data_IF_870337143850
#
_entry.id   IF_870337143850
#
_cell.length_a   1.000
_cell.length_b   1.000
_cell.length_c   1.000
_cell.angle_alpha   90.00
_cell.angle_beta   90.00
_cell.angle_gamma   90.00
#
_symmetry.space_group_name_H-M   'P 1'
#
loop_
_entity.id
_entity.type
_entity.pdbx_description
1 polymer ?
#
# COMPACT_ATOMS: atom_id res chain seq x y z
N UNK A 1 30.75 -11.22 -7.70
CA UNK A 1 31.22 -10.29 -6.81
C UNK A 1 30.32 -9.67 -5.82
N UNK A 2 30.36 -10.47 -4.10
CA UNK A 2 29.76 -10.15 -3.43
C UNK A 2 29.86 -8.48 -2.96
N UNK A 3 29.08 -7.82 -3.24
CA UNK A 3 28.76 -6.28 -3.23
C UNK A 3 28.85 -6.65 -1.01
N UNK A 4 29.41 -5.51 -0.75
CA UNK A 4 29.82 -5.08 0.57
C UNK A 4 28.94 -4.60 0.97
N UNK A 5 27.79 -4.32 1.88
CA UNK A 5 26.74 -3.70 2.20
C UNK A 5 27.13 -3.40 3.41
N UNK A 6 28.53 -3.60 4.26
CA UNK A 6 28.47 -3.23 5.63
C UNK A 6 28.44 -1.72 5.24
N UNK A 7 29.48 -0.99 4.71
CA UNK A 7 29.40 0.47 4.84
C UNK A 7 27.86 1.26 3.99
N UNK A 8 27.02 0.47 3.60
CA UNK A 8 25.43 0.99 3.12
C UNK A 8 25.20 1.79 4.07
N UNK A 9 24.57 3.20 3.91
CA UNK A 9 23.72 4.24 4.29
C UNK A 9 22.40 4.39 3.87
N UNK A 10 21.76 5.23 4.72
CA UNK A 10 20.26 5.21 4.20
C UNK A 10 20.16 6.07 3.45
N UNK A 11 19.61 5.94 2.39
CA UNK A 11 19.52 6.87 1.01
C UNK A 11 17.80 6.79 0.60
N UNK A 12 17.95 7.95 -0.52
CA UNK A 12 16.23 8.02 -1.15
C UNK A 12 16.59 7.28 -2.52
N UNK A 13 15.49 6.28 -2.75
CA UNK A 13 15.07 6.01 -4.03
C UNK A 13 15.05 6.62 -4.92
N UNK A 14 16.03 6.12 -6.51
CA UNK A 14 15.47 6.45 -7.58
C UNK A 14 14.32 6.28 -8.49
N UNK A 15 13.76 7.04 -8.81
CA UNK A 15 12.57 6.83 -9.74
C UNK A 15 12.80 6.79 -11.26
N UNK A 16 13.42 7.02 -11.84
CA UNK A 16 13.73 7.22 -13.18
C UNK A 16 13.93 6.03 -13.85
N UNK A 17 13.88 4.72 -13.59
CA UNK A 17 13.27 3.52 -13.88
C UNK A 17 11.83 3.49 -14.67
N UNK A 18 11.00 4.58 -13.92
CA UNK A 18 9.33 5.31 -14.07
C UNK A 18 9.61 6.12 -14.95
N UNK A 19 9.99 7.37 -14.91
CA UNK A 19 10.08 8.28 -15.66
C UNK A 19 11.57 9.17 -15.96
N UNK A 20 12.07 9.30 -16.86
CA UNK A 20 13.79 9.44 -16.78
C UNK A 20 13.83 11.12 -16.16
N UNK A 21 12.87 11.88 -17.48
CA UNK A 21 13.05 13.30 -16.71
C UNK A 21 10.97 14.01 -16.95
N UNK A 22 9.95 14.42 -15.63
CA UNK A 22 9.07 14.81 -16.14
C UNK A 22 8.66 15.77 -16.80
N UNK A 23 9.94 16.60 -16.31
CA UNK A 23 10.00 18.41 -17.49
C UNK A 23 10.36 17.65 -19.39
N UNK A 24 10.66 16.49 -19.46
CA UNK A 24 11.05 16.52 -20.69
C UNK A 24 9.50 16.22 -21.77
N UNK A 25 9.90 16.49 -23.20
CA UNK A 25 8.93 16.38 -24.43
C UNK A 25 8.62 14.63 -24.19
N UNK A 26 9.57 13.96 -23.59
CA UNK A 26 8.91 11.96 -23.71
C UNK A 26 8.09 12.02 -22.79
N UNK A 27 8.08 12.47 -21.23
CA UNK A 27 7.04 12.25 -20.52
C UNK A 27 5.40 12.62 -21.04
N UNK A 28 5.83 13.88 -21.49
CA UNK A 28 4.53 14.51 -22.61
C UNK A 28 3.98 13.27 -23.61
N UNK A 29 5.01 13.24 -24.93
CA UNK A 29 4.90 11.98 -25.51
C UNK A 29 4.14 10.48 -25.04
N UNK A 30 4.88 10.41 -23.94
CA UNK A 30 4.54 8.76 -23.17
C UNK A 30 2.86 8.75 -22.74
N UNK A 31 2.46 10.04 -21.93
CA UNK A 31 1.00 10.49 -22.01
C UNK A 31 0.09 10.52 -22.89
N UNK A 32 0.31 11.21 -24.17
CA UNK A 32 0.10 11.31 -25.46
C UNK A 32 -0.27 9.89 -25.87
N UNK A 33 0.41 8.77 -26.12
CA UNK A 33 0.60 7.67 -26.33
C UNK A 33 -0.50 6.80 -25.11
N UNK A 34 -1.32 7.23 -24.40
CA UNK A 34 -1.96 6.58 -23.44
C UNK A 34 -3.28 7.07 -24.33
N UNK A 35 -3.35 7.69 -24.52
CA UNK A 35 -4.55 9.03 -25.12
C UNK A 35 -4.85 8.51 -26.71
N UNK A 36 -3.73 8.08 -27.17
CA UNK A 36 -3.97 7.16 -28.67
C UNK A 36 -4.44 5.93 -28.75
N UNK A 37 -4.11 5.20 -27.30
CA UNK A 37 -4.12 3.79 -27.25
C UNK A 37 -5.62 3.83 -27.05
N UNK A 38 -6.26 4.49 -25.63
CA UNK A 38 -7.50 4.56 -25.37
C UNK A 38 -8.73 5.16 -26.65
N UNK A 39 -7.87 5.86 -27.51
CA UNK A 39 -9.19 5.90 -28.35
C UNK A 39 -9.38 5.41 -29.52
N UNK A 40 -8.12 4.21 -29.51
CA UNK A 40 -7.92 2.98 -30.93
C UNK A 40 -9.18 2.04 -29.86
N UNK A 41 -9.19 1.92 -28.57
CA UNK A 41 -9.69 0.70 -27.77
C UNK A 41 -11.58 0.96 -27.79
N UNK A 42 -11.67 2.56 -27.68
CA UNK A 42 -13.42 3.08 -27.91
C UNK A 42 -13.91 2.32 -28.73
N UNK A 43 -12.71 2.10 -30.24
CA UNK A 43 -13.61 2.36 -31.65
C UNK A 43 -14.03 0.72 -31.60
N UNK A 44 -13.20 -0.39 -30.81
CA UNK A 44 -13.52 -1.74 -30.20
C UNK A 44 -15.38 -1.80 -29.88
N UNK A 45 -15.74 -0.75 -29.16
CA UNK A 45 -17.43 -0.59 -29.03
C UNK A 45 -18.10 -1.09 -29.68
N UNK A 46 -17.44 -0.56 -31.23
CA UNK A 46 -18.57 -1.54 -31.98
C UNK A 46 -18.58 -2.61 -32.40
N UNK A 47 -17.46 -3.44 -31.75
CA UNK A 47 -17.63 -4.93 -32.68
C UNK A 47 -17.40 -5.76 -31.36
N UNK A 48 -18.24 -5.65 -30.25
CA UNK A 48 -19.04 -5.93 -28.88
C UNK A 48 -19.93 -6.52 -28.93
N UNK A 49 -19.84 -8.06 -29.56
CA UNK A 49 -20.97 -8.74 -29.48
C UNK A 49 -21.02 -10.31 -29.07
N UNK A 50 -21.97 -10.77 -28.56
CA UNK A 50 -22.16 -12.20 -27.71
C UNK A 50 -21.20 -12.96 -28.10
N UNK A 51 -21.16 -13.09 -29.57
CA UNK A 51 -20.25 -14.16 -30.73
C UNK A 51 -19.12 -13.35 -31.09
N UNK A 52 -18.49 -12.51 -30.36
CA UNK A 52 -17.19 -12.28 -30.63
C UNK A 52 -15.71 -13.19 -30.69
N UNK A 53 -14.83 -13.33 -31.90
CA UNK A 53 -13.99 -14.54 -31.77
C UNK A 53 -13.30 -14.35 -30.43
N UNK A 54 -12.57 -15.40 -30.44
CA UNK A 54 -11.31 -15.60 -28.99
C UNK A 54 -10.53 -14.94 -29.86
N UNK A 55 -10.07 -14.58 -30.89
CA UNK A 55 -8.80 -14.02 -30.87
C UNK A 55 -9.22 -12.50 -30.81
N UNK A 56 -10.28 -11.87 -31.47
CA UNK A 56 -10.54 -10.51 -30.77
C UNK A 56 -10.92 -10.61 -29.35
N UNK A 57 -11.71 -10.87 -28.47
CA UNK A 57 -11.68 -10.86 -27.34
C UNK A 57 -10.01 -10.66 -26.39
N UNK A 58 -9.57 -11.37 -26.90
CA UNK A 58 -7.71 -12.07 -26.49
C UNK A 58 -7.26 -10.11 -26.70
N UNK A 59 -7.14 -9.72 -27.84
CA UNK A 59 -6.43 -8.96 -28.62
C UNK A 59 -7.01 -7.50 -27.20
N UNK A 60 -8.32 -7.61 -26.94
CA UNK A 60 -9.13 -6.46 -26.75
C UNK A 60 -8.38 -6.31 -25.06
N UNK A 61 -8.00 -7.59 -24.33
CA UNK A 61 -7.70 -8.04 -23.33
C UNK A 61 -6.41 -7.42 -23.20
N UNK A 62 -5.94 -7.08 -24.07
CA UNK A 62 -3.80 -7.00 -23.97
C UNK A 62 -4.21 -5.81 -24.32
N UNK A 63 -4.86 -5.07 -25.00
CA UNK A 63 -5.05 -3.57 -25.36
C UNK A 63 -5.24 -2.69 -23.90
N UNK A 64 -6.05 -3.83 -23.20
CA UNK A 64 -6.12 -2.65 -22.03
C UNK A 64 -5.35 -3.10 -20.92
N UNK A 65 -4.63 -4.30 -20.84
CA UNK A 65 -3.71 -4.37 -19.95
C UNK A 65 -2.48 -3.07 -20.31
N UNK A 66 -2.13 -2.94 -21.42
CA UNK A 66 -1.09 -2.49 -22.16
C UNK A 66 -1.65 -0.63 -21.94
N UNK A 67 -2.96 -0.52 -21.89
CA UNK A 67 -3.04 0.91 -21.16
C UNK A 67 -3.18 0.85 -19.71
N UNK A 68 -3.40 -0.03 -18.87
CA UNK A 68 -2.93 0.00 -17.28
C UNK A 68 -1.61 -0.16 -16.77
N UNK A 69 -0.73 -0.81 -17.86
CA UNK A 69 0.41 -1.17 -17.46
C UNK A 69 1.46 0.69 -17.85
N UNK A 70 0.64 1.25 -18.59
CA UNK A 70 1.44 2.90 -18.72
C UNK A 70 0.66 3.69 -17.80
N UNK A 71 -0.86 3.43 -17.38
CA UNK A 71 -1.39 4.52 -16.24
C UNK A 71 -0.96 3.69 -14.99
N UNK A 72 0.07 2.38 -14.62
CA UNK A 72 0.55 2.37 -13.56
C UNK A 72 1.83 3.17 -13.17
N UNK A 73 2.39 3.18 -14.79
CA UNK A 73 3.99 3.64 -14.13
C UNK A 73 3.90 5.43 -13.90
N UNK A 74 2.65 6.30 -15.03
CA UNK A 74 2.80 7.43 -14.56
C UNK A 74 2.24 7.56 -13.03
N UNK A 75 1.28 6.94 -12.42
CA UNK A 75 1.14 7.17 -11.15
C UNK A 75 1.41 6.54 -10.41
N UNK A 76 2.50 5.66 -10.49
CA UNK A 76 3.26 5.12 -9.70
C UNK A 76 4.40 5.90 -10.11
N UNK A 77 4.80 6.51 -10.62
CA UNK A 77 5.72 8.02 -10.44
C UNK A 77 5.43 9.12 -9.87
N UNK A 78 4.17 9.55 -9.97
CA UNK A 78 3.44 10.22 -9.07
C UNK A 78 3.56 10.45 -7.78
N UNK A 79 3.49 9.20 -7.61
CA UNK A 79 2.39 8.74 -5.62
C UNK A 79 4.25 8.72 -5.06
N UNK A 80 5.05 7.71 -5.79
CA UNK A 80 6.65 7.77 -5.64
C UNK A 80 6.99 8.71 -4.78
N UNK A 81 7.26 10.08 -5.74
CA UNK A 81 7.63 11.13 -5.78
C UNK A 81 6.80 12.15 -4.55
N UNK A 82 5.55 12.49 -4.41
CA UNK A 82 4.85 12.69 -3.70
C UNK A 82 5.00 11.68 -2.22
N UNK A 83 5.33 10.67 -1.73
CA UNK A 83 5.68 9.62 -0.44
C UNK A 83 6.81 9.97 -0.29
N UNK A 84 7.72 10.46 -0.80
CA UNK A 84 9.02 10.73 -0.81
C UNK A 84 8.86 12.29 -0.25
N UNK A 85 8.15 12.96 -0.51
CA UNK A 85 7.80 14.70 0.11
C UNK A 85 6.53 14.82 -0.42
N UNK A 86 5.69 14.45 0.72
CA UNK A 86 3.96 15.16 1.28
C UNK A 86 3.78 16.71 0.91
N UNK A 87 5.24 17.25 1.08
CA UNK A 87 5.05 19.11 1.35
C UNK A 87 5.45 19.66 0.39
N UNK A 88 5.79 18.92 -1.19
CA UNK A 88 5.86 19.61 -2.21
C UNK A 88 4.86 19.69 -2.83
N UNK A 89 4.12 20.85 -3.63
CA UNK A 89 3.66 21.49 -4.83
C UNK A 89 3.24 20.95 -5.19
N UNK A 90 4.54 20.50 -6.71
CA UNK A 90 4.90 20.02 -7.35
C UNK A 90 4.38 18.37 -7.60
N UNK A 91 4.62 17.84 -7.02
CA UNK A 91 4.58 16.47 -6.84
C UNK A 91 3.09 16.52 -6.24
N UNK A 92 2.45 17.04 -5.50
CA UNK A 92 0.68 16.85 -5.00
C UNK A 92 0.27 17.22 -6.46
N UNK A 93 0.89 17.99 -6.94
CA UNK A 93 0.21 18.60 -8.52
C UNK A 93 -0.08 17.67 -9.38
N UNK A 94 0.84 16.94 -9.35
CA UNK A 94 1.11 15.68 -10.47
C UNK A 94 0.14 14.80 -9.95
N UNK A 95 0.48 14.01 -8.70
CA UNK A 95 -0.79 13.18 -8.50
C UNK A 95 -2.01 13.17 -8.73
N UNK A 96 -2.27 14.46 -8.70
CA UNK A 96 -3.81 14.61 -8.77
C UNK A 96 -4.09 14.80 -10.50
N UNK A 97 -3.05 15.32 -11.36
CA UNK A 97 -2.99 15.10 -12.39
C UNK A 97 -2.88 13.80 -13.42
N UNK A 98 -2.25 12.72 -12.56
CA UNK A 98 -2.59 11.84 -12.81
C UNK A 98 -3.82 10.61 -12.41
N UNK A 99 -4.32 10.87 -11.30
CA UNK A 99 -5.29 10.58 -10.79
C UNK A 99 -6.87 11.16 -12.12
N UNK A 100 -6.49 12.57 -12.44
CA UNK A 100 -7.55 12.99 -12.99
C UNK A 100 -7.43 11.94 -14.44
N UNK A 101 -6.36 11.91 -15.22
CA UNK A 101 -5.99 11.06 -15.93
C UNK A 101 -7.13 9.82 -15.91
N UNK A 102 -6.30 8.88 -14.76
CA UNK A 102 -6.66 7.12 -14.45
C UNK A 102 -8.31 7.58 -14.06
N UNK A 103 -8.55 8.61 -13.98
CA UNK A 103 -10.47 8.43 -13.49
C UNK A 103 -10.77 8.58 -15.27
N UNK A 104 -10.53 9.75 -15.83
CA UNK A 104 -10.58 9.51 -17.40
C UNK A 104 -10.77 8.63 -18.26
N UNK A 105 -9.59 7.64 -18.02
CA UNK A 105 -9.12 6.63 -18.73
C UNK A 105 -10.24 5.65 -18.40
N UNK A 106 -10.32 5.41 -16.88
CA UNK A 106 -11.24 4.61 -16.58
C UNK A 106 -12.22 4.32 -17.07
N UNK A 107 -13.23 5.64 -17.23
CA UNK A 107 -14.07 6.00 -17.78
C UNK A 107 -14.66 5.27 -19.05
N UNK A 108 -13.34 5.80 -19.65
CA UNK A 108 -13.57 5.52 -21.80
C UNK A 108 -13.53 3.62 -21.72
N UNK A 109 -12.77 3.11 -20.99
CA UNK A 109 -12.38 1.39 -21.53
C UNK A 109 -13.54 0.80 -20.69
N UNK A 110 -14.79 1.44 -19.53
CA UNK A 110 -15.51 0.92 -19.11
C UNK A 110 -16.39 0.23 -19.40
N UNK A 111 -17.14 0.78 -20.50
CA UNK A 111 -17.98 -0.66 -21.51
C UNK A 111 -17.63 -1.68 -21.61
N UNK A 112 -16.21 -1.95 -21.75
CA UNK A 112 -15.98 -3.43 -22.07
C UNK A 112 -15.90 -4.15 -20.81
N UNK A 113 -15.73 -3.99 -19.47
CA UNK A 113 -15.53 -4.27 -18.10
C UNK A 113 -17.68 -4.64 -17.78
N UNK A 114 -17.93 -4.00 -18.22
CA UNK A 114 -19.32 -3.84 -17.99
C UNK A 114 -20.41 -4.60 -19.36
N UNK A 115 -19.75 -4.52 -20.10
CA UNK A 115 -20.49 -5.52 -21.62
C UNK A 115 -19.73 -7.00 -20.82
N UNK A 116 -18.25 -7.12 -20.73
CA UNK A 116 -18.03 -8.56 -19.90
C UNK A 116 -19.23 -9.03 -18.35
N UNK A 117 -19.10 -8.20 -17.79
CA UNK A 117 -20.05 -8.02 -16.50
C UNK A 117 -21.53 -8.71 -17.06
N UNK A 118 -22.21 -8.11 -17.65
CA UNK A 118 -23.37 -7.68 -17.49
C UNK A 118 -23.96 -8.36 -18.60
N UNK A 119 -23.69 -7.75 -20.34
CA UNK A 119 -24.12 -7.74 -21.18
C UNK A 119 -24.14 -9.13 -22.01
N UNK A 120 -22.98 -9.87 -21.99
CA UNK A 120 -22.49 -10.95 -22.41
C UNK A 120 -23.60 -12.03 -21.74
N UNK A 121 -24.00 -12.98 -22.37
CA UNK A 121 -24.92 -14.41 -22.10
C UNK A 121 -23.70 -14.76 -21.39
N UNK A 122 -24.02 -16.39 -20.20
CA UNK A 122 -23.20 -17.07 -19.21
C UNK A 122 -22.76 -18.11 -20.57
N UNK A 123 -23.08 -19.01 -21.68
CA UNK A 123 -22.19 -19.71 -22.68
C UNK A 123 -21.44 -19.23 -23.38
N UNK A 124 -21.39 -17.86 -23.84
CA UNK A 124 -20.47 -16.61 -24.76
C UNK A 124 -18.86 -16.21 -23.72
N UNK A 125 -19.71 -16.10 -22.60
CA UNK A 125 -18.13 -16.02 -21.47
C UNK A 125 -18.06 -16.88 -21.27
N UNK A 126 -18.24 -18.04 -20.94
CA UNK A 126 -17.63 -19.92 -21.11
C UNK A 126 -17.04 -20.21 -21.68
N UNK A 127 -17.53 -19.62 -23.18
CA UNK A 127 -16.82 -20.17 -24.07
C UNK A 127 -14.98 -19.15 -24.15
N UNK A 128 -15.36 -17.50 -23.89
CA UNK A 128 -14.10 -17.04 -23.99
C UNK A 128 -13.35 -16.83 -23.24
N UNK A 129 -13.82 -17.30 -21.46
CA UNK A 129 -12.77 -17.63 -20.73
C UNK A 129 -12.30 -18.91 -20.85
N UNK A 130 -12.97 -19.98 -21.58
CA UNK A 130 -12.21 -21.40 -21.42
C UNK A 130 -10.90 -21.27 -22.97
N UNK A 131 -11.00 -19.99 -23.40
CA UNK A 131 -10.27 -20.16 -24.71
C UNK A 131 -8.74 -19.19 -24.44
N UNK A 132 -8.91 -18.58 -23.61
CA UNK A 132 -7.97 -17.55 -22.96
C UNK A 132 -6.95 -17.85 -22.06
N UNK A 133 -5.79 -17.64 -22.46
CA UNK A 133 -4.65 -17.97 -21.37
C UNK A 133 -5.01 -18.15 -20.34
N UNK A 134 -4.62 -19.41 -19.27
CA UNK A 134 -5.07 -19.89 -17.63
C UNK A 134 -4.96 -18.60 -17.22
N UNK A 135 -3.72 -17.98 -17.05
CA UNK A 135 -3.60 -16.86 -16.17
C UNK A 135 -4.38 -15.56 -16.03
N UNK A 136 -5.84 -15.64 -17.03
CA UNK A 136 -6.50 -14.20 -17.07
C UNK A 136 -7.95 -15.34 -16.42
N UNK A 137 -8.29 -16.35 -16.79
CA UNK A 137 -9.31 -17.14 -16.05
C UNK A 137 -10.47 -17.21 -15.10
N UNK A 138 -9.71 -17.00 -13.54
CA UNK A 138 -10.08 -16.63 -12.51
C UNK A 138 -10.23 -15.38 -12.10
N UNK A 139 -9.64 -14.28 -12.78
CA UNK A 139 -9.66 -12.68 -13.09
C UNK A 139 -11.01 -12.55 -13.69
N UNK A 140 -10.95 -13.09 -15.08
CA UNK A 140 -12.28 -12.85 -15.55
C UNK A 140 -13.91 -13.75 -14.68
N UNK A 141 -13.55 -14.69 -14.45
CA UNK A 141 -14.92 -15.42 -13.86
C UNK A 141 -15.17 -14.52 -12.24
N UNK A 142 -14.25 -14.02 -11.39
CA UNK A 142 -14.16 -12.97 -9.98
C UNK A 142 -15.03 -12.05 -11.35
N UNK A 143 -14.71 -11.23 -12.60
CA UNK A 143 -15.56 -10.49 -13.07
C UNK A 143 -17.03 -10.36 -12.76
N UNK A 144 -16.92 -11.74 -13.75
CA UNK A 144 -18.61 -12.19 -13.61
C UNK A 144 -19.22 -12.57 -12.27
N UNK A 145 -18.74 -13.10 -10.77
CA UNK A 145 -19.25 -13.08 -9.88
C UNK A 145 -19.36 -11.96 -9.37
N UNK A 146 -18.83 -10.30 -9.18
CA UNK A 146 -18.43 -9.12 -8.76
C UNK A 146 -20.06 -8.79 -9.83
N UNK A 147 -20.37 -8.58 -11.07
CA UNK A 147 -21.26 -8.34 -11.92
C UNK A 147 -22.59 -7.75 -11.40
N UNK A 148 -23.08 -8.36 -10.58
CA UNK A 148 -24.61 -8.00 -9.55
C UNK A 148 -24.48 -6.69 -9.04
N UNK A 149 -22.75 -6.29 -8.35
CA UNK A 149 -22.76 -5.13 -7.64
C UNK A 149 -22.14 -3.88 -8.69
N UNK A 150 -22.04 -3.93 -10.19
CA UNK A 150 -21.96 -2.94 -10.82
C UNK A 150 -23.07 -2.71 -11.17
N UNK A 151 -23.17 -0.84 -10.88
CA UNK A 151 -23.83 0.33 -11.55
C UNK A 151 -24.35 -0.20 -12.70
N UNK A 152 -24.71 1.10 -13.39
CA UNK A 152 -24.75 1.35 -14.90
C UNK A 152 -23.81 1.90 -14.84
N UNK A 153 -23.37 1.90 -16.49
CA UNK A 153 -22.30 2.79 -16.86
C UNK A 153 -22.39 4.28 -16.62
N UNK A 154 -23.00 5.28 -16.64
CA UNK A 154 -23.36 6.30 -16.09
C UNK A 154 -22.96 6.97 -14.77
N UNK A 155 -23.67 6.16 -13.69
CA UNK A 155 -23.62 5.82 -12.40
C UNK A 155 -21.66 5.49 -12.04
N UNK A 156 -21.55 4.56 -12.68
CA UNK A 156 -19.70 4.64 -11.95
C UNK A 156 -18.89 5.44 -12.57
N UNK A 157 -19.26 6.08 -13.93
CA UNK A 157 -18.53 7.22 -14.38
C UNK A 157 -18.92 8.00 -13.48
N UNK A 158 -19.91 8.83 -12.91
CA UNK A 158 -20.17 10.02 -12.31
C UNK A 158 -19.37 9.75 -10.53
N UNK A 159 -19.30 8.64 -10.23
CA UNK A 159 -18.19 8.02 -9.20
C UNK A 159 -17.27 8.11 -9.46
N UNK A 160 -16.49 7.53 -10.32
CA UNK A 160 -15.34 8.03 -10.52
C UNK A 160 -14.23 8.98 -10.77
N UNK A 161 -15.41 9.69 -10.97
CA UNK A 161 -14.96 11.11 -11.29
C UNK A 161 -15.16 12.22 -9.76
N UNK A 162 -15.80 11.64 -9.07
CA UNK A 162 -15.97 11.85 -7.82
C UNK A 162 -15.38 12.01 -7.24
N UNK A 163 -14.96 10.72 -6.83
CA UNK A 163 -13.73 10.02 -6.47
C UNK A 163 -12.64 10.86 -5.75
N UNK A 164 -12.07 11.12 -7.18
CA UNK A 164 -10.86 11.85 -7.25
C UNK A 164 -10.94 13.36 -6.65
N UNK A 165 -12.12 14.07 -6.33
CA UNK A 165 -12.05 15.12 -5.25
C UNK A 165 -12.53 14.83 -4.25
N UNK A 166 -13.54 14.05 -4.48
CA UNK A 166 -13.95 13.18 -2.74
C UNK A 166 -13.17 12.26 -2.10
N UNK A 167 -13.24 11.27 -1.55
CA UNK A 167 -12.48 10.21 -0.76
C UNK A 167 -10.88 10.16 -1.01
N UNK A 168 -10.43 10.34 -2.08
CA UNK A 168 -8.79 10.16 -2.38
C UNK A 168 -7.64 11.79 -2.04
N UNK A 169 -8.99 12.76 -2.28
CA UNK A 169 -8.45 13.92 -1.90
C UNK A 169 -8.53 14.09 -0.80
N UNK A 170 -9.34 13.49 0.24
CA UNK A 170 -9.64 13.78 1.77
C UNK A 170 -8.14 12.54 2.12
N UNK A 171 -8.01 11.60 1.65
CA UNK A 171 -6.77 10.90 2.35
C UNK A 171 -5.45 11.43 1.47
N UNK A 172 -5.17 11.98 0.75
CA UNK A 172 -4.29 13.19 0.47
C UNK A 172 -3.68 14.15 1.65
N UNK A 173 -5.42 14.79 1.90
CA UNK A 173 -5.43 15.83 2.99
C UNK A 173 -4.84 15.20 4.18
N UNK A 174 -5.31 13.98 4.84
CA UNK A 174 -5.20 13.19 5.95
C UNK A 174 -3.47 13.17 5.58
N UNK A 175 -2.93 12.72 5.03
CA UNK A 175 -1.45 12.55 4.90
C UNK A 175 -1.18 13.58 4.60
N UNK A 176 -0.79 14.71 3.67
CA UNK A 176 -0.43 15.95 3.92
C UNK A 176 -0.73 16.68 5.60
N UNK A 177 -1.41 16.83 6.40
CA UNK A 177 -1.52 17.16 7.80
C UNK A 177 -0.95 16.46 8.63
N UNK A 178 -0.87 14.98 8.62
CA UNK A 178 -0.56 13.75 9.89
C UNK A 178 1.48 14.02 9.64
N UNK A 179 1.77 13.88 8.08
CA UNK A 179 3.07 14.05 7.99
C UNK A 179 3.76 15.13 8.49
N UNK A 180 3.54 16.28 8.28
CA UNK A 180 3.49 17.57 9.00
C UNK A 180 3.70 17.90 10.76
N UNK A 181 3.19 16.99 11.17
CA UNK A 181 2.85 16.98 12.72
C UNK A 181 4.55 16.99 13.20
N UNK A 182 4.50 17.98 14.19
CA UNK A 182 5.37 18.14 14.81
C UNK A 182 5.28 17.67 16.69
N UNK A 183 5.59 17.14 17.49
CA UNK A 183 5.77 16.64 18.42
C UNK A 183 6.68 17.19 19.39
N UNK A 184 5.98 17.30 21.04
CA UNK A 184 7.21 17.54 22.31
C UNK A 184 7.01 16.94 23.08
N UNK A 185 7.69 16.31 23.37
CA UNK A 185 7.67 15.12 24.72
C UNK A 185 8.76 15.80 25.77
N UNK A 186 8.21 15.76 26.97
CA UNK A 186 9.17 16.05 28.20
C UNK A 186 9.78 14.56 28.82
N UNK A 187 11.11 14.86 28.38
CA UNK A 187 12.09 13.59 29.16
C UNK A 187 12.98 14.24 30.08
N UNK A 188 13.55 12.97 30.53
CA UNK A 188 14.15 13.31 32.02
C UNK A 188 15.98 13.23 31.22
N UNK A 189 16.84 14.44 31.38
CA UNK A 189 18.09 14.09 31.15
C UNK A 189 18.81 14.24 32.82
N UNK A 190 19.10 13.00 33.08
CA UNK A 190 20.05 13.21 34.31
C UNK A 190 18.82 13.51 35.80
N UNK A 191 19.14 14.66 36.29
CA UNK A 191 17.82 15.15 37.34
C UNK A 191 17.34 16.15 36.71
N UNK A 192 17.63 16.50 34.97
CA UNK A 192 16.68 17.61 34.65
C UNK A 192 15.69 17.35 33.96
N UNK A 193 14.59 17.86 33.89
CA UNK A 193 13.35 17.71 32.52
C UNK A 193 13.49 18.54 31.62
N UNK A 194 13.66 18.02 30.24
CA UNK A 194 14.03 18.70 29.28
C UNK A 194 12.89 18.71 28.20
N UNK A 195 12.34 19.57 27.52
CA UNK A 195 11.57 19.80 26.86
C UNK A 195 12.38 19.52 25.20
N UNK A 196 12.08 17.81 24.59
CA UNK A 196 12.44 17.74 22.85
C UNK A 196 11.06 17.48 22.32
N UNK A 197 12.03 18.31 21.16
CA UNK A 197 10.50 18.59 20.16
C UNK A 197 11.30 17.36 19.02
N UNK A 198 10.44 16.71 18.41
CA UNK A 198 10.41 15.75 17.12
C UNK A 198 9.85 16.07 15.95
N UNK A 199 10.10 16.21 15.10
CA UNK A 199 9.74 16.91 13.77
C UNK A 199 9.16 16.03 12.90
N UNK A 200 8.96 14.33 13.02
CA UNK A 200 7.97 13.55 12.61
C UNK A 200 7.37 12.83 13.74
N UNK A 201 6.58 12.03 13.68
CA UNK A 201 6.01 11.04 14.09
C UNK A 201 6.82 9.69 14.30
N UNK A 202 7.58 9.14 13.69
CA UNK A 202 8.78 8.30 13.48
C UNK A 202 9.78 8.68 14.55
N UNK A 203 10.26 9.51 14.67
CA UNK A 203 11.63 10.14 15.70
C UNK A 203 11.09 9.81 17.10
N UNK A 204 9.67 10.31 17.24
CA UNK A 204 9.00 10.23 18.27
C UNK A 204 8.57 8.63 18.65
N UNK A 205 8.70 7.83 17.90
CA UNK A 205 7.70 6.84 18.06
C UNK A 205 8.77 5.89 18.34
N UNK A 206 10.08 6.06 18.53
CA UNK A 206 11.87 5.22 18.37
C UNK A 206 11.35 5.13 19.87
N UNK A 207 10.80 6.08 21.01
CA UNK A 207 10.49 6.31 22.25
C UNK A 207 9.65 4.77 22.95
N UNK A 208 9.12 4.45 22.18
CA UNK A 208 7.93 3.66 22.77
C UNK A 208 8.15 3.03 23.20
N UNK A 209 9.47 1.83 22.87
CA UNK A 209 10.20 1.25 23.18
C UNK A 209 11.51 0.97 23.52
N UNK A 210 11.88 2.31 24.51
CA UNK A 210 12.44 2.81 25.19
C UNK A 210 12.64 1.34 26.53
N UNK A 211 13.48 1.16 27.22
CA UNK A 211 13.69 0.58 28.57
C UNK A 211 12.61 1.29 29.64
N UNK A 212 12.86 2.70 29.65
CA UNK A 212 12.46 3.95 30.53
C UNK A 212 11.41 4.02 30.56
N UNK A 213 10.31 3.77 31.17
CA UNK A 213 8.67 3.91 31.20
C UNK A 213 8.33 5.62 31.38
N UNK A 214 9.20 6.14 31.69
CA UNK A 214 9.12 7.94 31.65
C UNK A 214 9.09 8.12 29.92
N UNK A 215 10.06 7.98 29.69
CA UNK A 215 9.83 8.45 28.16
C UNK A 215 9.22 7.41 27.37
N UNK A 216 8.78 6.18 27.45
CA UNK A 216 7.32 5.78 26.56
C UNK A 216 6.28 6.43 26.90
N UNK A 217 5.98 6.72 28.25
CA UNK A 217 4.86 7.70 28.71
C UNK A 217 5.05 8.96 27.83
N UNK A 218 5.92 9.71 28.00
CA UNK A 218 5.89 10.96 27.81
C UNK A 218 5.62 10.88 26.14
N UNK A 219 6.15 9.91 25.17
CA UNK A 219 5.90 9.87 23.93
C UNK A 219 4.66 9.82 23.52
N UNK A 220 3.78 8.55 24.16
CA UNK A 220 2.19 8.32 24.46
C UNK A 220 1.77 9.44 24.56
N UNK A 221 1.94 10.63 25.42
CA UNK A 221 1.32 11.48 25.98
C UNK A 221 1.70 12.53 24.88
N UNK A 222 2.73 12.92 24.28
CA UNK A 222 3.16 13.81 23.59
C UNK A 222 2.41 13.31 22.12
N UNK A 223 2.32 12.36 21.71
CA UNK A 223 1.47 11.86 20.23
C UNK A 223 -0.50 11.52 20.38
N UNK A 224 -0.80 12.04 21.64
CA UNK A 224 -2.28 11.50 21.67
C UNK A 224 -2.59 13.44 21.89
N UNK A 225 -1.54 14.02 22.73
CA UNK A 225 -1.85 15.62 22.80
C UNK A 225 -2.29 15.83 20.96
N UNK A 226 -1.61 15.88 20.48
CA UNK A 226 -1.52 16.53 18.79
C UNK A 226 -2.64 15.86 17.83
N UNK A 227 -2.89 14.33 18.27
CA UNK A 227 -4.08 13.85 17.44
C UNK A 227 -5.14 14.66 18.23
N UNK A 228 -5.19 14.74 19.06
CA UNK A 228 -6.44 14.99 20.15
C UNK A 228 -6.69 16.44 20.02
N UNK A 229 -5.44 17.22 19.67
CA UNK A 229 -5.98 18.80 19.27
C UNK A 229 -6.67 19.22 17.89
N UNK A 230 -6.13 17.78 17.17
CA UNK A 230 -6.81 18.20 15.65
C UNK A 230 -7.74 16.69 15.38
N UNK A 231 -8.31 16.28 16.11
CA UNK A 231 -9.33 15.48 16.40
C UNK A 231 -10.69 15.88 15.61
N UNK A 232 -10.50 17.09 15.90
CA UNK A 232 -12.10 17.50 14.79
C UNK A 232 -11.97 17.78 13.37
N UNK A 233 -10.59 18.00 13.02
CA UNK A 233 -10.64 17.99 11.50
C UNK A 233 -10.33 16.44 10.89
N UNK A 234 -9.55 16.04 11.79
CA UNK A 234 -8.98 13.89 11.78
C UNK A 234 -10.53 13.35 11.57
N UNK A 235 -11.73 13.52 12.56
CA UNK A 235 -12.55 13.08 12.42
C UNK A 235 -13.45 13.20 11.46
N UNK A 236 -13.64 14.71 10.95
CA UNK A 236 -14.20 15.06 9.96
C UNK A 236 -13.98 14.37 8.47
N UNK A 237 -12.45 13.94 8.30
CA UNK A 237 -12.07 13.71 7.40
C UNK A 237 -12.49 11.92 7.40
N UNK A 238 -12.34 11.30 8.50
CA UNK A 238 -12.59 9.63 8.64
C UNK A 238 -14.34 9.42 8.40
N UNK A 239 -14.84 10.71 9.18
CA UNK A 239 -16.45 10.15 8.75
C UNK A 239 -16.87 10.52 7.67
N UNK A 240 -16.06 11.87 6.41
CA UNK A 240 -16.72 11.62 5.15
C UNK A 240 -16.31 10.51 4.55
N UNK A 241 -15.09 10.00 4.25
CA UNK A 241 -14.92 8.65 3.62
C UNK A 241 -15.50 7.40 3.91
N UNK A 242 -15.76 7.19 5.63
CA UNK A 242 -16.54 6.21 5.26
C UNK A 242 -17.92 6.39 5.43
N UNK A 243 -19.04 7.32 5.26
CA UNK A 243 -19.70 8.11 4.95
C UNK A 243 -20.03 7.67 3.47
N UNK A 244 -18.89 8.18 2.79
CA UNK A 244 -19.37 7.61 1.06
C UNK A 244 -18.81 7.02 0.57
N UNK A 245 -18.06 5.90 1.43
CA UNK A 245 -17.66 4.56 0.99
C UNK A 245 -19.15 3.02 1.98
N UNK A 246 -19.66 3.69 2.76
CA UNK A 246 -20.80 3.10 3.06
C UNK A 246 -22.25 3.31 1.91
N UNK A 247 -22.39 4.81 1.71
CA UNK A 247 -23.38 5.23 0.90
C UNK A 247 -23.06 4.20 -0.69
N UNK A 248 -21.51 4.20 -1.30
CA UNK A 248 -21.96 3.84 -2.52
C UNK A 248 -22.04 2.14 -2.64
N UNK A 249 -21.12 1.53 -1.05
CA UNK A 249 -20.95 0.04 -1.30
C UNK A 249 -22.25 -0.78 -1.06
N UNK A 250 -22.48 0.25 0.47
CA UNK A 250 -24.02 -0.58 0.91
C UNK A 250 -25.62 -0.10 0.53
N UNK A 251 -25.28 1.29 0.17
CA UNK A 251 -26.77 1.52 -0.22
C UNK A 251 -26.50 1.53 -1.83
N UNK A 252 -25.72 2.15 -2.76
CA UNK A 252 -26.07 1.55 -4.08
C UNK A 252 -25.20 0.44 -4.48
N UNK A 253 -24.75 0.06 -4.58
CA UNK A 253 -24.12 -1.38 -5.00
C UNK A 253 -24.61 -2.53 -4.10
N UNK A 254 -25.43 -2.68 -3.62
CA UNK A 254 -26.45 -3.61 -2.27
C UNK A 254 -25.55 -4.70 -1.87
N UNK A 255 -23.86 -4.38 -1.65
CA UNK A 255 -23.51 -5.85 -0.34
C UNK A 255 -24.10 -5.69 0.91
N UNK A 256 -24.20 -6.64 1.04
CA UNK A 256 -24.67 -7.06 2.34
C UNK A 256 -24.34 -6.55 3.65
N UNK A 257 -23.01 -6.54 3.84
CA UNK A 257 -21.99 -5.75 4.86
C UNK A 257 -21.18 -5.37 4.67
N UNK A 258 -20.45 -4.53 5.60
CA UNK A 258 -19.19 -4.03 5.42
C UNK A 258 -17.78 -4.83 5.14
N UNK A 259 -17.79 -5.88 5.88
CA UNK A 259 -17.24 -6.85 5.66
C UNK A 259 -17.04 -7.62 4.51
N UNK A 260 -18.56 -7.87 3.91
CA UNK A 260 -18.39 -8.75 2.83
C UNK A 260 -17.91 -7.89 1.13
N UNK A 261 -17.76 -6.70 1.07
CA UNK A 261 -17.47 -5.89 0.37
C UNK A 261 -16.17 -6.14 0.13
N UNK A 262 -15.05 -6.26 1.53
CA UNK A 262 -13.71 -6.68 1.24
C UNK A 262 -13.33 -8.83 1.32
N UNK A 263 -14.50 -8.88 1.63
CA UNK A 263 -14.54 -10.60 1.38
C UNK A 263 -14.30 -11.21 -0.38
N UNK A 264 -15.75 -10.34 -0.40
CA UNK A 264 -15.55 -10.29 -2.14
C UNK A 264 -14.86 -10.13 -2.51
N UNK A 265 -14.13 -8.66 -2.66
CA UNK A 265 -12.91 -8.01 -2.98
C UNK A 265 -11.15 -8.83 -3.41
N UNK A 266 -11.79 -9.96 -2.09
CA UNK A 266 -10.67 -10.63 -1.80
C UNK A 266 -10.80 -12.01 -2.57
N UNK A 267 -11.60 -12.14 -3.06
CA UNK A 267 -12.76 -14.11 -3.08
C UNK A 267 -12.32 -14.91 -2.34
N UNK A 268 -12.89 -13.99 -1.06
CA UNK A 268 -12.98 -15.39 -0.36
C UNK A 268 -14.93 -15.37 0.71
N UNK A 269 -15.23 -16.17 1.03
CA UNK A 269 -16.41 -16.21 1.60
C UNK A 269 -16.74 -15.91 2.61
N UNK A 270 -17.39 -15.42 3.50
CA UNK A 270 -17.97 -14.67 4.53
C UNK A 270 -18.07 -15.64 5.94
N UNK A 271 -17.79 -16.93 5.55
CA UNK A 271 -18.20 -18.09 6.48
C UNK A 271 -16.79 -18.72 6.68
N UNK A 272 -15.91 -18.19 6.16
CA UNK A 272 -14.39 -18.97 6.54
C UNK A 272 -13.64 -17.40 7.16
N UNK A 273 -14.03 -16.30 6.80
CA UNK A 273 -13.36 -15.03 7.72
C UNK A 273 -14.57 -14.98 8.92
N UNK A 274 -15.66 -15.61 9.09
CA UNK A 274 -16.12 -15.52 10.59
C UNK A 274 -15.66 -16.76 11.42
N UNK A 275 -15.09 -17.14 11.04
CA UNK A 275 -14.66 -18.61 11.29
C UNK A 275 -13.09 -18.53 11.88
N UNK A 276 -12.77 -17.68 11.69
CA UNK A 276 -11.12 -16.59 11.69
C UNK A 276 -11.69 -15.99 13.08
N UNK A 277 -12.53 -15.14 12.84
CA UNK A 277 -12.62 -14.30 13.55
C UNK A 277 -13.54 -15.26 15.45
N UNK A 278 -14.09 -15.75 14.62
CA UNK A 278 -14.65 -16.78 16.29
C UNK A 278 -13.53 -17.55 16.57
N UNK A 279 -12.52 -17.98 16.17
CA UNK A 279 -10.97 -18.77 16.21
C UNK A 279 -10.28 -17.56 17.37
N UNK A 280 -10.48 -16.33 17.04
CA UNK A 280 -9.24 -15.50 17.17
C UNK A 280 -10.29 -15.15 18.86
N UNK A 281 -11.52 -14.84 18.57
CA UNK A 281 -12.28 -14.24 19.80
C UNK A 281 -12.00 -16.11 21.11
N UNK A 282 -12.22 -17.10 20.66
CA UNK A 282 -12.26 -18.14 21.87
C UNK A 282 -10.90 -18.07 22.53
N UNK A 283 -10.17 -18.05 21.73
CA UNK A 283 -8.43 -17.96 22.01
C UNK A 283 -8.14 -16.44 22.71
N UNK A 284 -8.84 -15.38 22.96
CA UNK A 284 -8.39 -13.96 23.34
C UNK A 284 -7.50 -14.29 24.75
N UNK A 285 -8.52 -15.45 25.36
CA UNK A 285 -7.56 -15.51 27.18
C UNK A 285 -5.79 -15.73 27.20
N UNK A 286 -5.49 -16.34 25.73
CA UNK A 286 -3.87 -16.13 25.71
C UNK A 286 -3.45 -15.02 25.75
N UNK A 287 -3.86 -13.71 25.05
CA UNK A 287 -3.17 -12.66 25.10
C UNK A 287 -3.38 -11.78 26.19
N UNK A 288 -4.86 -12.15 27.25
CA UNK A 288 -4.84 -11.99 28.34
C UNK A 288 -3.38 -12.04 29.36
N UNK A 289 -3.54 -13.61 29.54
CA UNK A 289 -2.42 -14.22 30.03
C UNK A 289 -1.26 -13.79 30.21
N UNK A 290 -0.73 -13.57 28.23
CA UNK A 290 0.38 -13.05 28.06
C UNK A 290 0.80 -11.42 28.45
N UNK A 291 -0.32 -10.95 28.79
CA UNK A 291 -0.27 -9.14 29.30
C UNK A 291 -0.07 -9.46 30.74
N UNK A 292 -0.66 -10.50 30.89
CA UNK A 292 -0.67 -10.50 33.40
C UNK A 292 0.74 -11.26 33.39
N UNK A 293 1.20 -11.83 32.00
CA UNK A 293 2.91 -12.38 32.46
C UNK A 293 3.94 -11.49 32.37
N UNK A 294 3.21 -10.53 31.20
CA UNK A 294 4.43 -8.90 31.02
C UNK A 294 4.13 -8.40 32.00
N UNK A 295 3.11 -7.90 32.94
CA UNK A 295 2.85 -7.46 33.78
C UNK A 295 4.03 -7.57 34.93
N UNK A 296 3.70 -8.84 35.59
CA UNK A 296 4.74 -9.16 36.14
C UNK A 296 6.18 -9.19 35.91
N UNK A 297 6.62 -9.70 35.01
CA UNK A 297 8.51 -9.56 34.94
C UNK A 297 7.97 -8.09 34.26
N UNK A 298 7.67 -7.35 34.50
CA UNK A 298 8.26 -6.03 34.31
C UNK A 298 7.95 -5.04 35.55
N UNK A 299 7.42 -5.80 36.85
CA UNK A 299 7.43 -5.48 38.10
C UNK A 299 6.41 -4.75 38.06
N UNK A 300 5.17 -4.57 37.44
CA UNK A 300 4.01 -3.24 37.30
C UNK A 300 2.74 -4.56 38.06
N UNK A 301 1.99 -3.37 38.83
CA UNK A 301 0.82 -3.73 39.27
C UNK A 301 -0.05 -3.77 38.07
N UNK A 302 0.15 -3.09 37.36
CA UNK A 302 -0.88 -2.93 35.72
C UNK A 302 -0.21 -2.18 34.72
N UNK A 303 -0.55 -2.99 34.03
CA UNK A 303 -0.22 -2.50 32.04
C UNK A 303 -0.80 -1.11 32.17
N UNK A 304 -0.30 -0.12 31.54
CA UNK A 304 -1.03 1.09 30.43
C UNK A 304 -0.44 0.45 29.46
N UNK A 305 -1.30 1.40 28.40
CA UNK A 305 -1.19 1.33 26.87
C UNK A 305 0.40 1.43 26.15
N UNK A 306 1.19 2.41 27.16
CA UNK A 306 2.55 2.96 26.63
C UNK A 306 3.40 1.77 27.21
N UNK A 307 3.56 0.87 27.97
CA UNK A 307 4.00 -0.37 28.24
C UNK A 307 3.63 -1.97 27.04
N UNK A 308 3.19 -1.44 26.37
CA UNK A 308 2.50 -2.98 25.36
C UNK A 308 3.55 -3.11 24.66
N UNK A 309 4.33 -2.19 24.54
CA UNK A 309 6.03 -2.27 23.25
C UNK A 309 7.43 -2.38 24.16
N UNK A 310 7.15 -2.48 25.71
CA UNK A 310 8.23 -2.19 26.72
C UNK A 310 9.07 -3.69 26.47
N UNK A 311 10.63 -3.46 26.30
CA UNK A 311 11.39 -4.41 26.16
C UNK A 311 11.46 -5.48 28.01
N UNK A 312 11.19 -6.44 28.01
CA UNK A 312 11.21 -7.22 29.47
C UNK A 312 13.01 -7.12 29.70
N UNK A 313 13.69 -7.52 28.82
CA UNK A 313 14.96 -7.39 29.63
C UNK A 313 15.57 -6.05 29.53
N UNK A 314 16.25 -5.85 30.66
CA UNK A 314 17.08 -3.86 30.43
C UNK A 314 18.44 -4.67 29.59
N UNK A 315 18.86 -5.32 29.13
CA UNK A 315 20.04 -6.19 28.42
C UNK A 315 20.22 -5.58 27.03
N UNK A 316 18.60 -6.27 26.72
CA UNK A 316 18.01 -5.98 25.12
C UNK A 316 17.64 -4.46 24.72
N UNK A 317 17.77 -3.88 26.09
CA UNK A 317 17.91 -2.25 25.75
C UNK A 317 18.63 -1.55 25.27
N UNK A 318 19.78 -1.74 25.81
CA UNK A 318 21.20 -1.49 25.72
C UNK A 318 21.81 -1.99 24.34
N UNK A 319 20.51 -2.82 23.85
CA UNK A 319 21.61 -3.15 22.17
C UNK A 319 22.22 -1.97 21.61
N UNK A 320 22.75 -2.37 20.82
CA UNK A 320 24.00 -1.68 20.13
C UNK A 320 22.77 -1.33 18.94
N UNK A 321 22.42 0.04 18.38
CA UNK A 321 22.12 0.39 17.30
C UNK A 321 22.50 -0.55 16.08
N UNK A 322 21.55 -1.10 15.25
CA UNK A 322 22.11 -1.22 13.97
C UNK A 322 22.34 -0.34 12.88
N UNK A 323 23.78 -0.34 12.39
CA UNK A 323 23.80 0.40 11.01
C UNK A 323 23.20 -0.09 9.71
N UNK A 324 22.64 0.71 9.66
CA UNK A 324 21.88 0.25 7.96
C UNK A 324 22.43 -0.54 7.27
N UNK A 325 23.49 -0.46 6.77
CA UNK A 325 24.64 -1.81 6.03
C UNK A 325 24.33 -2.96 6.76
N UNK A 326 24.43 -3.13 8.48
CA UNK A 326 24.12 -4.28 8.97
C UNK A 326 23.16 -5.04 9.14
N UNK A 327 22.26 -3.90 8.92
CA UNK A 327 21.06 -4.80 8.89
C UNK A 327 20.44 -5.26 7.58
N UNK A 328 20.64 -4.65 6.66
CA UNK A 328 20.62 -5.10 5.43
C UNK A 328 21.36 -6.44 4.87
N UNK A 329 22.88 -6.61 5.43
CA UNK A 329 23.70 -7.74 5.25
C UNK A 329 22.95 -9.09 6.58
N UNK A 330 21.95 -8.31 7.55
CA UNK A 330 21.50 -9.54 8.78
C UNK A 330 20.26 -10.12 7.27
N UNK A 331 19.52 -9.29 6.78
CA UNK A 331 18.51 -9.41 5.99
C UNK A 331 18.70 -10.34 4.67
N UNK A 332 19.71 -9.96 4.46
CA UNK A 332 20.40 -10.41 2.96
C UNK A 332 20.33 -12.04 3.41
N UNK A 333 21.23 -12.30 4.51
CA UNK A 333 22.06 -13.47 5.03
C UNK A 333 20.47 -14.18 5.49
N UNK A 334 19.38 -13.74 6.02
CA UNK A 334 18.50 -15.07 6.30
C UNK A 334 17.90 -14.82 5.37
N UNK A 335 17.55 -14.63 4.21
CA UNK A 335 17.34 -14.92 2.84
C UNK A 335 17.88 -15.86 1.99
N UNK A 336 19.08 -15.75 1.80
CA UNK A 336 20.50 -16.66 1.42
C UNK A 336 20.25 -18.26 2.26
N UNK A 337 19.98 -18.23 3.83
CA UNK A 337 19.66 -18.96 4.44
C UNK A 337 18.02 -20.13 4.19
N UNK A 338 17.57 -19.37 3.86
CA UNK A 338 15.84 -20.04 3.37
C UNK A 338 16.24 -20.23 1.93
N UNK A 339 16.46 -19.39 1.02
CA UNK A 339 16.58 -19.71 -0.48
C UNK A 339 18.00 -18.84 -1.10
N UNK A 340 18.84 -19.40 -1.45
CA UNK A 340 19.57 -18.27 -2.57
C UNK A 340 18.79 -17.25 -3.52
N UNK A 341 17.45 -17.60 -4.49
CA UNK A 341 17.14 -16.74 -5.36
C UNK A 341 16.52 -15.61 -4.36
N UNK A 342 15.79 -15.79 -3.24
CA UNK A 342 15.18 -14.95 -1.95
C UNK A 342 16.57 -13.45 -2.54
N UNK A 343 17.28 -14.00 -1.31
CA UNK A 343 19.10 -13.21 -1.66
C UNK A 343 18.99 -12.00 -3.33
N UNK A 344 19.00 -13.10 -4.22
CA UNK A 344 19.40 -12.55 -5.42
C UNK A 344 18.66 -11.82 -5.61
N UNK A 345 16.97 -12.05 -5.32
CA UNK A 345 15.88 -10.99 -5.66
C UNK A 345 15.97 -9.75 -4.88
N UNK A 346 16.24 -9.38 -3.61
CA UNK A 346 16.44 -8.94 -2.72
C UNK A 346 17.62 -7.64 -3.30
N UNK A 347 19.25 -8.15 -3.61
CA UNK A 347 20.24 -7.92 -3.78
C UNK A 347 19.73 -6.63 -5.23
N UNK A 348 19.20 -7.28 -6.08
CA UNK A 348 18.18 -6.54 -7.32
C UNK A 348 17.71 -5.12 -6.93
N UNK A 349 16.97 -4.99 -5.66
CA UNK A 349 16.13 -3.72 -5.35
C UNK A 349 17.52 -2.87 -4.83
N UNK A 350 18.39 -3.17 -4.10
CA UNK A 350 19.16 -2.18 -3.65
C UNK A 350 20.28 -1.87 -4.95
N UNK A 351 20.23 -3.07 -5.71
CA UNK A 351 21.06 -2.14 -7.09
C UNK A 351 20.49 -1.38 -7.93
N UNK A 352 18.99 -1.39 -7.93
CA UNK A 352 18.31 -0.62 -8.64
C UNK A 352 18.18 0.93 -7.88
N UNK A 353 18.79 1.02 -6.80
CA UNK A 353 18.57 2.04 -5.34
C UNK A 353 16.67 2.08 -5.53
N UNK A 354 16.26 1.53 -5.30
CA UNK A 354 14.64 1.25 -5.25
C UNK A 354 14.57 1.50 -3.67
N UNK A 355 15.18 1.65 -2.54
CA UNK A 355 14.91 1.70 -1.25
C UNK A 355 14.81 3.22 -0.80
N UNK A 356 14.20 3.90 -0.17
CA UNK A 356 14.04 4.87 0.21
C UNK A 356 13.97 4.74 1.92
N UNK A 357 14.81 5.18 2.70
CA UNK A 357 15.21 4.24 4.05
C UNK A 357 15.39 5.61 5.32
N UNK A 358 15.79 7.33 4.68
CA UNK A 358 15.95 8.20 5.47
C UNK A 358 14.76 8.37 6.16
N UNK A 359 15.09 8.88 7.50
CA UNK A 359 13.73 9.55 8.14
C UNK A 359 13.95 11.13 7.86
N UNK A 360 12.91 11.62 7.65
CA UNK A 360 12.87 12.80 6.77
C UNK A 360 11.96 13.41 7.35
N UNK A 361 11.58 15.04 6.90
CA UNK A 361 10.67 15.79 7.50
C UNK A 361 9.87 15.52 6.21
N UNK A 362 8.27 16.11 6.74
CA UNK A 362 7.24 15.74 4.86
C UNK A 362 7.57 13.96 4.36
N UNK A 363 7.80 13.66 4.75
CA UNK A 363 8.17 11.79 3.78
C UNK A 363 7.16 11.38 4.58
N UNK A 364 6.26 10.75 3.82
CA UNK A 364 5.28 9.35 4.23
C UNK A 364 6.28 8.35 5.74
N UNK A 365 5.12 8.86 6.65
CA UNK A 365 4.82 7.43 7.85
C UNK A 365 5.14 6.35 7.62
N UNK A 366 5.51 5.15 8.21
CA UNK A 366 5.47 3.76 7.99
C UNK A 366 6.42 3.30 7.09
N UNK A 367 6.00 2.14 6.64
CA UNK A 367 6.62 1.40 5.73
C UNK A 367 5.78 0.91 4.77
N UNK A 368 6.21 0.69 3.51
CA UNK A 368 5.64 -0.37 2.41
C UNK A 368 6.14 -0.96 1.43
N UNK A 369 5.82 -1.79 0.58
CA UNK A 369 6.34 -2.36 -1.02
C UNK A 369 5.41 -1.87 -1.83
N UNK A 370 6.05 -1.33 -3.07
CA UNK A 370 4.62 -0.16 -4.14
C UNK A 370 5.66 -1.36 -5.14
N UNK A 371 4.93 -1.97 -5.97
CA UNK A 371 4.74 -2.84 -6.93
C UNK A 371 4.18 -2.22 -8.38
N UNK A 372 4.89 -1.63 -9.24
CA UNK A 372 4.22 -0.44 -10.09
C UNK A 372 3.31 -1.60 -11.27
N UNK A 373 4.84 -2.21 -12.12
CA UNK A 373 4.25 -3.39 -12.94
C UNK A 373 5.13 -4.59 -12.61
N UNK A 374 4.39 -5.90 -13.47
CA UNK A 374 5.18 -7.04 -13.38
C UNK A 374 6.98 -6.95 -14.20
N UNK A 375 7.14 -5.88 -14.71
CA UNK A 375 8.22 -5.88 -15.23
C UNK A 375 9.26 -4.91 -14.84
N UNK A 376 8.97 -4.30 -13.87
CA UNK A 376 9.03 -3.32 -12.89
C UNK A 376 10.19 -4.44 -10.85
N UNK A 377 11.27 -3.81 -11.16
CA UNK A 377 12.03 -4.10 -9.86
C UNK A 377 10.73 -3.07 -8.72
N UNK A 378 10.00 -4.02 -7.65
CA UNK A 378 9.55 -3.20 -6.84
C UNK A 378 10.43 -1.33 -6.05
N UNK A 379 9.52 -0.95 -5.72
CA UNK A 379 10.49 0.28 -4.54
C UNK A 379 9.79 -0.16 -3.50
N UNK A 380 10.44 0.32 -2.13
CA UNK A 380 10.55 0.38 -1.18
C UNK A 380 10.60 1.60 -0.12
N UNK A 381 9.68 2.03 0.27
CA UNK A 381 9.60 2.91 1.66
C UNK A 381 10.01 2.46 2.91
N UNK A 382 10.92 3.28 3.67
CA UNK A 382 11.16 2.75 5.01
C UNK A 382 11.40 4.12 5.87
N UNK A 383 11.93 3.81 6.88
CA UNK A 383 11.67 5.01 8.04
C UNK A 383 12.96 4.32 9.21
N UNK A 384 13.88 4.17 8.85
CA UNK A 384 15.07 3.56 9.13
C UNK A 384 15.96 4.15 10.50
N UNK A 385 15.81 3.56 11.57
CA UNK A 385 16.45 4.54 13.10
C UNK A 385 17.23 3.91 13.35
N UNK A 386 17.49 2.47 12.88
CA UNK A 386 18.42 1.46 13.57
C UNK A 386 18.03 0.82 14.90
N UNK A 387 16.64 0.16 14.97
CA UNK A 387 16.25 -0.51 16.14
C UNK A 387 15.93 -2.18 15.35
N UNK A 388 15.78 -3.18 16.35
CA UNK A 388 15.91 -4.47 15.65
C UNK A 388 14.54 -4.42 14.74
N UNK A 389 13.36 -3.64 15.66
CA UNK A 389 12.28 -3.57 14.40
C UNK A 389 12.58 -3.39 13.10
N UNK A 390 13.22 -2.21 13.00
CA UNK A 390 13.00 -1.63 11.79
C UNK A 390 14.33 -2.95 10.50
N UNK A 391 15.10 -3.69 11.18
CA UNK A 391 15.34 -4.86 10.54
C UNK A 391 14.50 -5.66 9.92
N UNK A 392 13.17 -5.75 11.20
CA UNK A 392 12.23 -6.92 11.11
C UNK A 392 11.32 -6.12 9.96
N UNK A 393 11.19 -4.90 9.74
CA UNK A 393 10.45 -4.09 9.08
C UNK A 393 11.30 -4.22 7.18
N UNK A 394 12.10 -3.99 7.27
CA UNK A 394 13.31 -3.82 6.08
C UNK A 394 12.98 -5.49 5.39
N UNK A 395 13.04 -6.88 6.33
CA UNK A 395 12.46 -8.14 5.95
C UNK A 395 11.19 -8.07 5.25
N UNK A 396 10.53 -7.61 5.74
CA UNK A 396 9.01 -7.43 5.87
C UNK A 396 8.54 -6.99 4.38
N UNK A 397 8.96 -6.10 4.14
CA UNK A 397 8.54 -5.09 2.72
C UNK A 397 9.82 -6.03 1.87
N UNK A 398 11.18 -6.22 2.05
CA UNK A 398 11.51 -7.08 0.90
C UNK A 398 10.67 -8.08 0.61
N UNK A 399 10.07 -8.95 1.81
CA UNK A 399 9.15 -9.99 1.17
C UNK A 399 8.19 -9.95 0.15
N UNK A 400 7.85 -8.84 0.68
CA UNK A 400 6.51 -8.16 -0.51
C UNK A 400 7.31 -7.63 -1.86
N UNK A 401 8.41 -7.33 -1.81
CA UNK A 401 9.33 -7.21 -3.43
C UNK A 401 9.40 -8.42 -3.87
N UNK A 402 9.85 -9.18 -3.25
CA UNK A 402 10.14 -10.76 -3.99
C UNK A 402 9.16 -11.54 -4.03
N UNK A 403 8.21 -11.62 -3.26
CA UNK A 403 6.95 -11.94 -3.40
C UNK A 403 6.40 -11.32 -5.11
N UNK A 404 6.28 -10.16 -5.08
CA UNK A 404 6.07 -9.25 -6.83
C UNK A 404 7.12 -10.04 -7.80
N UNK A 405 8.76 -9.77 -7.71
CA UNK A 405 9.05 -10.37 -8.37
C UNK A 405 9.14 -11.65 -8.74
N UNK A 406 8.79 -12.51 -8.23
CA UNK A 406 8.53 -13.82 -8.28
C UNK A 406 6.99 -14.35 -9.34
N UNK A 407 6.40 -12.93 -9.09
CA UNK A 407 4.86 -13.19 -10.15
C UNK A 407 5.59 -12.15 -10.95
N UNK A 408 6.59 -12.12 -11.27
CA UNK A 408 6.96 -11.02 -12.45
C UNK A 408 6.39 -11.45 -14.01
N UNK A 409 5.86 -12.85 -14.45
CA UNK A 409 5.44 -13.33 -15.69
C UNK A 409 3.79 -13.40 -15.42
N UNK A 410 3.07 -12.80 -14.31
CA UNK A 410 1.79 -12.60 -14.51
C UNK A 410 1.09 -11.34 -15.11
N UNK A 411 0.19 -11.23 -15.76
CA UNK A 411 -0.59 -10.23 -16.01
C UNK A 411 -0.58 -8.98 -15.24
N UNK A 412 -0.50 -7.74 -15.87
CA UNK A 412 -0.72 -7.02 -14.51
C UNK A 412 -2.18 -6.71 -13.68
N UNK A 413 -2.90 -7.48 -14.65
CA UNK A 413 -4.64 -7.66 -14.37
C UNK A 413 -4.74 -8.79 -12.94
N UNK A 414 -3.36 -9.50 -13.02
CA UNK A 414 -3.42 -10.56 -11.47
C UNK A 414 -2.28 -10.37 -10.95
N UNK A 415 -1.53 -9.59 -11.52
CA UNK A 415 -0.59 -9.43 -10.74
C UNK A 415 0.14 -9.12 -9.43
N UNK A 416 -1.03 -8.06 -8.83
CA UNK A 416 -1.22 -7.42 -7.31
C UNK A 416 -1.90 -8.54 -6.94
N UNK A 417 -1.04 -9.27 -5.02
CA UNK A 417 -1.99 -10.03 -4.59
C UNK A 417 -3.45 -9.52 -3.68
N UNK A 418 -4.41 -10.17 -3.41
CA UNK A 418 -5.55 -9.90 -2.96
C UNK A 418 -4.55 -9.56 -1.17
N UNK A 419 -5.75 -8.66 -0.85
CA UNK A 419 -5.24 -7.87 0.58
C UNK A 419 -4.60 -9.20 1.87
N UNK A 420 -5.41 -10.51 1.57
CA UNK A 420 -4.54 -11.90 2.07
C UNK A 420 -3.65 -11.98 2.06
N UNK A 421 -2.80 -12.51 0.84
CA UNK A 421 -1.82 -12.34 0.17
C UNK A 421 -0.51 -11.52 0.10
N UNK A 422 -1.28 -10.13 0.70
CA UNK A 422 -0.44 -9.15 0.40
C UNK A 422 0.68 -9.33 1.89
#
# INVERSE_FOLDING_TARGET
>A
MTSNYADMKVGRWDITDLVKDPSSGEFSQFLGSIEEQVMQFEESRKILRPDISHEEFERLILMLENISEKISVASGYAYLGYYADTSSNEASALVIKMEKLASEVSNRVLFFDLWFKKEIDHDNASRLISAIPVMYREHLRHKRLVAKYSLSEQEEKVISTLEVTGSRALVKIYDKMTSSFEFTAKLRHGRKMIMKRFDNKEKLMSLVRSPDADRREAAYKSLLQVYKKNSGVLGEIYQNIIMQWRDEAISMRGYRSPISVRNIANNLDDITVEALLAACRKNVSIFHEYFVEKSRMLGMKKLHRYHLYAPISKKAADSKKFSYGSAVETVLNSFENFDPQFRSLAERVFAKRHVDSEIRKAKRGGAFCYSVTPNLTPYILLNFDGLSRDVSTLAHEFGHAIHSMLASEMPLMVFHAPLPLA
#
